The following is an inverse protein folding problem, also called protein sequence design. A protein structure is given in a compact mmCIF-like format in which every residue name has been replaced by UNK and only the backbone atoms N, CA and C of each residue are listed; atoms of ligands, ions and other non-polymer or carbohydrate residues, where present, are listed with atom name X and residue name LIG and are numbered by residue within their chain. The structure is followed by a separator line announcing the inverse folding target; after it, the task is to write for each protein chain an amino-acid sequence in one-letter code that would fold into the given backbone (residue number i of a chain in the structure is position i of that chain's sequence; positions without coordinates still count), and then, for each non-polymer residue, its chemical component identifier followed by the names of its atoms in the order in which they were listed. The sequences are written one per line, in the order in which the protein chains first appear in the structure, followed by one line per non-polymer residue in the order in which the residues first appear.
data_IF_457535714473
#
_entry.id   IF_457535714473
#
_cell.length_a   1.000
_cell.length_b   1.000
_cell.length_c   1.000
_cell.angle_alpha   90.00
_cell.angle_beta   90.00
_cell.angle_gamma   90.00
#
_symmetry.space_group_name_H-M   'P 1'
#
loop_
_entity.id
_entity.type
_entity.pdbx_description
1 polymer ?
#
# COMPACT_ATOMS: atom_id res chain seq x y z
N UNK A 1 61.06 -93.33 -3.66
CA UNK A 1 61.28 -92.87 -2.48
C UNK A 1 60.60 -91.38 -2.15
N UNK A 2 58.95 -91.66 -1.57
CA UNK A 2 58.33 -90.38 -1.46
C UNK A 2 57.81 -89.29 -2.31
N UNK A 3 56.70 -89.63 -2.63
CA UNK A 3 55.43 -88.38 -3.09
C UNK A 3 55.62 -87.49 -2.78
N UNK A 4 55.20 -86.41 -2.77
CA UNK A 4 54.13 -85.32 -2.61
C UNK A 4 54.33 -84.31 -3.06
N UNK A 5 52.87 -83.96 -4.41
CA UNK A 5 52.03 -82.82 -4.81
C UNK A 5 52.10 -81.40 -4.12
N UNK A 6 52.67 -80.61 -5.03
CA UNK A 6 52.40 -78.98 -5.03
C UNK A 6 50.79 -79.06 -5.50
N UNK A 7 49.72 -78.46 -4.66
CA UNK A 7 48.45 -78.07 -5.14
C UNK A 7 48.31 -76.72 -6.06
N UNK A 8 47.53 -76.88 -7.02
CA UNK A 8 47.32 -75.12 -7.46
C UNK A 8 46.33 -74.62 -6.57
N UNK A 9 46.56 -73.19 -6.71
CA UNK A 9 45.17 -72.47 -6.23
C UNK A 9 45.09 -71.10 -7.36
N UNK A 10 44.24 -71.51 -7.88
CA UNK A 10 43.82 -70.83 -8.86
C UNK A 10 42.28 -69.43 -8.01
N UNK A 11 42.93 -68.12 -8.12
CA UNK A 11 41.99 -67.33 -7.04
C UNK A 11 41.51 -66.03 -8.41
N UNK A 12 40.52 -66.14 -8.62
CA UNK A 12 39.63 -65.40 -9.64
C UNK A 12 39.07 -63.95 -9.07
N UNK A 13 38.97 -63.14 -9.71
CA UNK A 13 38.53 -61.30 -9.47
C UNK A 13 38.94 -60.57 -8.76
N UNK A 14 38.97 -59.17 -8.95
CA UNK A 14 38.41 -58.87 -9.84
C UNK A 14 39.17 -56.92 -10.33
N UNK A 15 39.32 -57.01 -11.78
CA UNK A 15 39.45 -55.49 -12.57
C UNK A 15 38.12 -54.41 -12.22
N UNK A 16 38.20 -53.77 -11.40
CA UNK A 16 37.20 -52.60 -10.82
C UNK A 16 37.94 -51.78 -9.81
N UNK A 17 38.88 -50.37 -10.21
CA UNK A 17 39.41 -49.50 -9.34
C UNK A 17 39.82 -48.38 -10.44
N UNK A 18 38.96 -48.23 -11.29
CA UNK A 18 39.30 -47.52 -12.63
C UNK A 18 38.07 -46.01 -13.05
N UNK A 19 36.88 -46.23 -11.66
CA UNK A 19 35.92 -45.66 -12.28
C UNK A 19 34.88 -44.99 -10.94
N UNK A 20 35.81 -44.64 -10.25
CA UNK A 20 35.30 -43.27 -8.80
C UNK A 20 36.91 -42.39 -8.65
N UNK A 21 36.86 -41.82 -10.24
CA UNK A 21 37.62 -40.65 -9.89
C UNK A 21 37.16 -39.25 -10.91
N UNK A 22 36.00 -39.74 -11.27
CA UNK A 22 35.08 -38.80 -12.68
C UNK A 22 33.94 -38.06 -12.31
N UNK A 23 33.38 -38.99 -11.30
CA UNK A 23 31.66 -38.49 -11.35
C UNK A 23 31.96 -37.41 -9.69
N UNK A 24 33.15 -37.08 -9.34
CA UNK A 24 33.15 -36.59 -7.80
C UNK A 24 33.11 -34.59 -8.55
N UNK A 25 34.10 -34.76 -9.25
CA UNK A 25 33.74 -33.20 -10.45
C UNK A 25 33.00 -32.59 -11.04
N UNK A 26 31.99 -33.47 -11.31
CA UNK A 26 30.84 -32.80 -11.57
C UNK A 26 29.46 -32.19 -10.56
N UNK A 27 30.07 -32.09 -9.77
CA UNK A 27 29.41 -31.76 -8.42
C UNK A 27 29.82 -30.27 -8.30
N UNK A 28 30.74 -29.89 -8.47
CA UNK A 28 31.09 -28.43 -8.40
C UNK A 28 30.37 -27.18 -9.17
N UNK A 29 30.18 -27.90 -10.66
CA UNK A 29 29.78 -26.89 -11.56
C UNK A 29 27.95 -26.52 -11.35
N UNK A 30 27.03 -26.76 -10.37
CA UNK A 30 25.96 -27.10 -9.68
C UNK A 30 25.68 -26.09 -8.39
N UNK A 31 26.40 -25.51 -8.34
CA UNK A 31 26.14 -24.38 -6.82
C UNK A 31 26.99 -22.99 -7.47
N UNK A 32 26.92 -22.79 -8.79
CA UNK A 32 26.64 -21.11 -9.21
C UNK A 32 24.96 -21.03 -9.50
N UNK A 33 24.39 -21.18 -8.51
CA UNK A 33 22.65 -20.65 -8.92
C UNK A 33 23.28 -19.31 -8.82
N UNK A 34 22.82 -18.58 -9.76
CA UNK A 34 23.29 -16.89 -9.77
C UNK A 34 21.82 -16.45 -8.75
N UNK A 35 22.57 -15.76 -7.46
CA UNK A 35 21.11 -15.27 -6.97
C UNK A 35 20.96 -14.29 -7.92
N UNK A 36 19.72 -14.21 -8.05
CA UNK A 36 19.00 -12.90 -9.20
C UNK A 36 18.14 -13.33 -7.67
N UNK A 37 18.78 -11.58 -6.91
CA UNK A 37 18.46 -11.01 -6.13
C UNK A 37 16.94 -10.16 -6.87
N UNK A 38 16.36 -10.54 -7.14
CA UNK A 38 14.76 -10.14 -7.65
C UNK A 38 14.30 -9.44 -6.41
N UNK A 39 14.30 -7.67 -6.45
CA UNK A 39 14.38 -6.97 -5.55
C UNK A 39 13.03 -7.56 -4.51
N UNK A 40 13.03 -7.71 -3.30
CA UNK A 40 11.75 -7.92 -2.93
C UNK A 40 10.41 -6.97 -3.13
N UNK A 41 9.77 -7.53 -3.27
CA UNK A 41 7.96 -6.78 -3.21
C UNK A 41 8.49 -5.94 -2.45
N UNK A 42 8.68 -4.52 -2.78
CA UNK A 42 7.83 -3.70 -2.11
C UNK A 42 6.54 -3.64 -0.97
N UNK A 43 7.06 -3.95 0.39
CA UNK A 43 5.53 -3.95 1.42
C UNK A 43 4.47 -2.77 1.30
N UNK A 44 4.08 -2.57 0.79
CA UNK A 44 2.53 -1.76 0.64
C UNK A 44 2.00 -1.60 2.14
N UNK A 45 2.01 -2.95 3.38
CA UNK A 45 2.02 -2.65 4.68
C UNK A 45 2.62 -1.78 5.32
N UNK A 46 1.90 -1.09 6.15
CA UNK A 46 2.35 0.25 7.53
C UNK A 46 1.44 1.38 7.32
N UNK A 47 1.70 2.15 8.48
CA UNK A 47 1.35 3.21 8.83
C UNK A 47 2.11 4.55 7.65
N UNK A 48 0.71 5.21 7.08
CA UNK A 48 0.61 6.10 6.06
C UNK A 48 0.17 7.31 6.75
N UNK A 49 0.63 8.80 6.52
CA UNK A 49 0.33 10.20 6.19
C UNK A 49 -0.36 10.67 5.33
N UNK A 50 -1.28 11.15 5.47
CA UNK A 50 -1.37 12.13 3.96
C UNK A 50 -0.59 13.44 4.00
N UNK A 51 0.41 13.66 2.92
CA UNK A 51 1.75 14.47 2.21
C UNK A 51 0.84 15.81 1.97
N UNK A 52 -0.21 14.97 0.41
CA UNK A 52 -0.52 15.66 0.07
C UNK A 52 -2.04 15.44 -0.47
N UNK A 53 -3.01 16.12 -0.93
CA UNK A 53 -4.29 16.20 -1.50
C UNK A 53 -4.59 17.50 -2.25
N UNK A 54 -4.20 17.34 -4.00
CA UNK A 54 -5.11 18.51 -4.61
C UNK A 54 -6.01 18.14 -5.68
N UNK A 55 -7.04 19.11 -6.05
CA UNK A 55 -8.21 19.22 -6.61
C UNK A 55 -7.80 18.93 -8.17
N UNK A 56 -8.10 17.69 -9.00
CA UNK A 56 -7.78 18.29 -9.81
C UNK A 56 -8.26 18.83 -11.05
N UNK A 57 -9.55 18.93 -10.48
CA UNK A 57 -10.79 19.44 -11.54
C UNK A 57 -11.37 20.83 -10.73
N UNK A 58 -12.12 21.64 -11.10
CA UNK A 58 -12.53 22.60 -9.95
C UNK A 58 -13.84 21.37 -9.64
N UNK A 59 -14.18 22.10 -8.66
CA UNK A 59 -15.15 22.26 -7.77
C UNK A 59 -16.33 22.70 -7.96
N UNK A 60 -17.80 22.49 -8.28
CA UNK A 60 -18.22 23.40 -8.11
C UNK A 60 -19.63 22.93 -6.84
N UNK A 61 -20.32 24.38 -6.25
CA UNK A 61 -20.87 24.39 -5.28
C UNK A 61 -21.76 25.23 -5.29
N UNK A 62 -22.79 25.13 -6.18
CA UNK A 62 -23.67 25.72 -6.70
C UNK A 62 -23.28 26.84 -7.73
N UNK A 63 -22.92 28.73 -6.93
CA UNK A 63 -22.67 29.31 -7.68
C UNK A 63 -21.27 29.65 -7.72
N UNK A 64 -20.51 29.36 -6.33
CA UNK A 64 -19.32 29.29 -5.93
C UNK A 64 -18.07 27.49 -7.19
N UNK A 65 -17.20 28.29 -7.10
CA UNK A 65 -16.24 27.41 -7.80
C UNK A 65 -14.98 27.20 -6.93
N UNK A 66 -14.71 25.99 -6.52
CA UNK A 66 -13.57 26.12 -5.61
C UNK A 66 -12.57 24.97 -6.97
N UNK A 67 -11.19 26.46 -7.34
CA UNK A 67 -10.41 25.74 -8.60
C UNK A 67 -9.28 24.31 -8.34
N UNK A 68 -9.35 24.27 -9.61
CA UNK A 68 -8.14 23.20 -9.59
C UNK A 68 -6.87 23.27 -9.24
N UNK A 69 -5.84 22.49 -8.88
CA UNK A 69 -4.73 22.67 -8.39
C UNK A 69 -4.84 23.74 -6.51
N UNK A 70 -6.43 23.73 -6.05
CA UNK A 70 -6.20 23.63 -5.07
C UNK A 70 -5.74 22.47 -3.79
N UNK A 71 -4.86 23.09 -2.85
CA UNK A 71 -4.25 22.44 -1.79
C UNK A 71 -5.32 21.67 -0.64
N UNK A 72 -5.93 20.78 -0.76
CA UNK A 72 -7.08 20.48 0.42
C UNK A 72 -6.83 19.16 1.08
N UNK A 73 -5.28 19.22 1.19
CA UNK A 73 -4.57 18.03 2.29
C UNK A 73 -5.06 18.00 3.59
N UNK A 74 -5.36 19.28 4.56
CA UNK A 74 -5.93 19.67 5.72
C UNK A 74 -7.77 18.74 5.39
N UNK A 75 -7.94 19.21 4.71
CA UNK A 75 -9.65 18.67 4.94
C UNK A 75 -9.97 17.53 4.80
N UNK A 76 -8.93 16.87 3.27
CA UNK A 76 -9.38 15.71 3.35
C UNK A 76 -8.79 14.72 4.79
N UNK A 77 -7.56 15.55 5.19
CA UNK A 77 -7.27 14.73 6.33
C UNK A 77 -7.88 14.58 7.57
N UNK A 78 -8.41 15.65 7.84
CA UNK A 78 -9.72 16.11 8.74
C UNK A 78 -10.96 14.71 8.32
N UNK A 79 -11.35 15.11 7.48
CA UNK A 79 -12.49 14.38 7.10
C UNK A 79 -12.17 13.05 7.00
N UNK A 80 -11.18 12.10 6.91
CA UNK A 80 -10.90 10.79 6.35
C UNK A 80 -10.48 10.54 8.36
N UNK A 81 -10.04 11.20 8.86
CA UNK A 81 -9.14 11.07 10.12
C UNK A 81 -9.72 11.71 11.12
N UNK A 82 -10.59 12.84 10.90
CA UNK A 82 -11.57 12.89 12.57
C UNK A 82 -12.29 11.87 13.10
N UNK A 83 -11.92 10.69 12.66
CA UNK A 83 -13.02 9.46 13.07
C UNK A 83 -11.81 8.74 13.96
N UNK A 84 -10.76 8.89 13.55
CA UNK A 84 -9.73 8.77 14.82
C UNK A 84 -9.92 9.44 15.52
N UNK A 85 -10.13 8.73 17.08
CA UNK A 85 -10.25 9.23 18.31
C UNK A 85 -8.89 9.79 18.35
N UNK A 86 -7.97 10.37 17.98
CA UNK A 86 -6.76 11.02 18.00
C UNK A 86 -6.90 12.56 19.27
N UNK A 87 -6.58 12.41 20.17
CA UNK A 87 -6.06 13.61 20.96
C UNK A 87 -5.64 15.08 19.99
N UNK A 88 -4.62 14.44 19.26
CA UNK A 88 -3.92 15.67 18.11
C UNK A 88 -4.36 15.40 16.85
N UNK A 89 -4.90 15.76 16.18
CA UNK A 89 -5.62 15.49 14.70
C UNK A 89 -3.81 15.14 13.61
N UNK A 90 -3.24 16.06 13.96
CA UNK A 90 -1.79 16.09 13.32
C UNK A 90 -1.33 14.42 13.07
N UNK A 91 -1.74 13.92 13.95
CA UNK A 91 -1.18 12.44 14.24
C UNK A 91 -1.95 11.38 13.58
N UNK A 92 -2.98 11.74 13.29
CA UNK A 92 -4.32 10.85 12.74
C UNK A 92 -3.26 10.08 11.28
N UNK A 93 -3.61 8.95 11.06
CA UNK A 93 -2.61 8.06 10.08
C UNK A 93 -3.71 6.76 9.56
N UNK A 94 -3.32 6.59 8.44
CA UNK A 94 -3.94 5.13 7.75
C UNK A 94 -2.91 3.89 8.02
N UNK A 95 -3.48 2.78 9.16
CA UNK A 95 -2.41 1.59 9.31
C UNK A 95 -3.12 0.97 7.98
N UNK A 96 -2.27 0.52 7.25
CA UNK A 96 -2.53 -0.69 5.96
C UNK A 96 -1.95 -1.90 6.55
N UNK A 97 -2.48 -2.73 7.01
CA UNK A 97 -2.21 -3.74 8.28
C UNK A 97 -1.86 -4.89 6.68
N UNK A 98 -0.53 -6.37 6.78
CA UNK A 98 -0.39 -7.02 6.07
C UNK A 98 -2.18 -7.88 5.85
N UNK A 99 -2.52 -8.35 6.12
CA UNK A 99 -3.75 -8.95 6.42
C UNK A 99 -4.93 -7.98 5.54
N UNK A 100 -4.43 -7.32 4.75
CA UNK A 100 -5.71 -6.32 3.74
C UNK A 100 -6.74 -5.57 5.01
N UNK A 101 -6.75 -5.15 6.57
CA UNK A 101 -7.44 -4.81 7.09
C UNK A 101 -7.02 -2.96 7.09
N UNK A 102 -7.80 -2.26 7.43
CA UNK A 102 -7.21 -1.30 7.26
C UNK A 102 -8.10 -0.15 8.48
N UNK A 103 -7.23 0.26 9.34
CA UNK A 103 -7.40 1.01 10.99
C UNK A 103 -6.88 2.80 10.50
N UNK A 104 -7.89 3.42 11.18
CA UNK A 104 -7.22 4.80 11.53
C UNK A 104 -6.46 4.89 12.82
N UNK A 105 -5.75 5.10 12.34
CA UNK A 105 -4.32 5.23 13.96
C UNK A 105 -3.94 7.02 14.05
N UNK A 106 -3.48 6.82 15.60
CA UNK A 106 -2.93 7.59 15.99
C UNK A 106 -1.50 7.55 15.92
N UNK A 107 -0.54 8.45 15.15
CA UNK A 107 0.90 7.72 15.15
C UNK A 107 2.03 7.69 16.81
N UNK A 108 1.28 8.58 17.47
CA UNK A 108 2.05 8.67 19.03
C UNK A 108 1.00 8.20 20.02
N UNK A 109 0.15 7.61 20.01
CA UNK A 109 -1.12 7.37 20.88
C UNK A 109 -1.08 5.76 20.31
N UNK A 110 -1.57 4.69 20.92
CA UNK A 110 -2.03 3.59 21.39
C UNK A 110 -3.25 3.24 21.41
N UNK A 111 -3.73 3.96 19.77
CA UNK A 111 -5.61 3.67 19.94
C UNK A 111 -5.48 3.52 18.03
N UNK A 112 -6.58 2.72 17.70
CA UNK A 112 -6.59 2.52 16.68
C UNK A 112 -7.98 2.24 16.37
N UNK A 113 -8.93 2.03 15.27
CA UNK A 113 -10.23 2.36 15.00
C UNK A 113 -10.68 1.48 13.57
N UNK A 114 -11.17 0.60 13.71
CA UNK A 114 -11.28 -0.14 12.46
C UNK A 114 -11.88 0.54 11.41
N UNK A 115 -11.25 1.36 10.26
CA UNK A 115 -12.08 1.90 8.89
C UNK A 115 -12.42 1.25 7.71
N UNK A 116 -11.87 0.21 7.56
CA UNK A 116 -12.24 -0.76 6.45
C UNK A 116 -11.09 -1.83 5.88
N UNK A 117 -11.39 -2.27 4.64
CA UNK A 117 -10.09 -2.70 3.92
C UNK A 117 -9.38 -2.08 3.09
N UNK A 118 -8.28 -2.85 2.45
CA UNK A 118 -7.64 -2.07 1.24
C UNK A 118 -7.14 -3.42 0.08
N UNK A 119 -6.87 -3.03 -0.89
CA UNK A 119 -6.66 -4.22 -1.61
C UNK A 119 -5.61 -3.30 -3.25
N UNK A 120 -4.96 -4.09 -3.72
CA UNK A 120 -3.93 -3.49 -4.40
C UNK A 120 -4.19 -4.59 -6.01
N UNK A 121 -4.47 -3.90 -7.28
CA UNK A 121 -4.79 -4.90 -8.08
C UNK A 121 -3.21 -5.79 -8.53
N UNK A 122 -3.17 -6.68 -9.16
CA UNK A 122 -1.97 -7.60 -10.06
C UNK A 122 -1.23 -6.79 -10.29
N UNK A 123 -0.97 -5.83 -11.50
CA UNK A 123 -0.32 -4.97 -11.93
C UNK A 123 0.16 -3.64 -11.12
N UNK A 124 -0.25 -3.84 -10.11
CA UNK A 124 0.23 -2.45 -8.85
C UNK A 124 0.37 -0.95 -8.99
N UNK A 125 -1.15 -0.86 -10.38
CA UNK A 125 -1.21 0.49 -10.80
C UNK A 125 -2.98 0.67 -10.14
N UNK A 126 -3.39 0.41 -9.37
CA UNK A 126 -4.55 0.70 -8.47
C UNK A 126 -4.42 0.39 -7.01
N UNK A 127 -4.78 1.24 -6.21
CA UNK A 127 -4.85 0.94 -4.68
C UNK A 127 -6.75 1.21 -4.19
N UNK A 128 -6.79 0.51 -3.93
CA UNK A 128 -8.79 0.40 -3.66
C UNK A 128 -8.62 0.56 -1.81
N UNK A 129 -8.95 1.41 -1.18
CA UNK A 129 -9.53 1.91 0.16
C UNK A 129 -10.77 1.52 -0.13
N UNK A 130 -11.95 0.70 0.73
CA UNK A 130 -13.09 0.20 1.08
C UNK A 130 -12.86 0.73 2.79
N UNK A 131 -14.04 1.92 2.33
CA UNK A 131 -14.28 2.84 4.02
C UNK A 131 -15.33 2.61 4.74
N UNK A 132 -15.80 1.47 5.04
CA UNK A 132 -16.97 1.31 5.37
C UNK A 132 -17.99 2.20 6.76
N UNK A 133 -16.76 2.15 7.42
CA UNK A 133 -17.41 2.78 8.85
C UNK A 133 -17.37 4.09 9.09
N UNK A 134 -16.58 5.00 7.42
CA UNK A 134 -15.70 6.55 7.76
C UNK A 134 -17.62 7.50 7.12
N UNK A 135 -17.63 8.81 8.18
CA UNK A 135 -18.59 9.37 7.82
C UNK A 135 -18.50 10.44 6.42
N UNK A 136 -18.20 9.99 5.54
CA UNK A 136 -17.89 11.09 4.52
C UNK A 136 -18.61 10.92 3.31
N UNK A 137 -19.59 10.21 3.59
CA UNK A 137 -20.96 10.33 2.50
C UNK A 137 -21.84 9.44 2.95
N UNK A 138 -23.03 9.15 1.99
CA UNK A 138 -24.53 8.45 2.42
C UNK A 138 -24.12 6.77 1.77
N UNK A 139 -23.55 6.68 0.98
CA UNK A 139 -22.93 5.42 0.12
C UNK A 139 -21.66 4.85 0.80
N UNK A 140 -21.29 3.77 1.40
CA UNK A 140 -20.02 3.04 1.42
C UNK A 140 -19.14 3.82 0.52
N UNK A 141 -17.80 4.24 1.64
CA UNK A 141 -16.81 5.51 0.59
C UNK A 141 -15.76 4.67 0.11
N UNK A 142 -15.55 4.14 -1.28
CA UNK A 142 -14.03 3.70 -1.95
C UNK A 142 -13.29 4.80 -2.59
N UNK A 143 -12.34 4.61 -2.05
CA UNK A 143 -11.49 6.00 -2.81
C UNK A 143 -10.90 4.67 -3.20
N UNK A 144 -10.35 4.93 -5.03
CA UNK A 144 -9.54 4.22 -5.44
C UNK A 144 -8.80 5.54 -6.20
N UNK A 145 -7.42 5.07 -5.84
CA UNK A 145 -6.18 5.80 -6.77
C UNK A 145 -5.84 4.98 -7.80
N UNK A 146 -5.77 5.43 -8.62
CA UNK A 146 -4.91 4.74 -10.03
C UNK A 146 -3.89 5.33 -10.69
N UNK A 147 -3.35 5.09 -11.25
CA UNK A 147 -2.20 5.63 -12.01
C UNK A 147 -1.23 5.44 -11.06
N UNK A 148 -0.95 4.99 -10.12
CA UNK A 148 0.18 4.66 -8.60
C UNK A 148 1.36 4.63 -9.51
N UNK A 149 2.21 5.50 -8.74
CA UNK A 149 4.13 5.64 -8.42
C UNK A 149 4.30 5.25 -6.94
N UNK A 150 5.26 4.22 -6.77
CA UNK A 150 5.40 3.97 -5.53
C UNK A 150 6.85 4.34 -5.35
N UNK A 151 7.41 5.02 -4.97
CA UNK A 151 8.73 5.34 -4.66
C UNK A 151 8.85 4.91 -3.46
N UNK A 152 9.75 3.82 -3.48
CA UNK A 152 10.47 2.81 -2.80
C UNK A 152 11.72 3.21 -2.10
N UNK A 153 12.18 4.59 -2.33
CA UNK A 153 13.37 5.06 -1.82
C UNK A 153 12.76 6.14 -0.77
N UNK A 154 11.84 7.06 -0.79
CA UNK A 154 11.28 7.65 0.25
C UNK A 154 10.11 7.28 0.76
N UNK A 155 9.64 6.17 0.30
CA UNK A 155 8.13 5.52 1.39
C UNK A 155 6.74 6.40 1.09
N UNK A 156 7.00 7.03 -0.51
CA UNK A 156 5.90 7.48 -1.20
C UNK A 156 4.81 6.63 -1.74
N UNK A 157 4.15 6.78 -2.03
CA UNK A 157 2.69 6.38 -2.51
C UNK A 157 1.82 7.63 -3.29
N UNK A 158 2.23 7.51 -4.59
CA UNK A 158 0.75 8.78 -5.45
C UNK A 158 0.16 8.19 -6.28
N UNK A 159 -0.78 9.14 -6.61
CA UNK A 159 -2.22 8.22 -7.02
C UNK A 159 -3.27 9.22 -6.83
N UNK A 160 -3.76 9.29 -8.56
CA UNK A 160 -4.86 10.06 -8.81
C UNK A 160 -6.51 9.21 -8.18
N UNK A 161 -7.37 9.35 -7.05
CA UNK A 161 -8.87 9.32 -6.79
C UNK A 161 -9.21 10.24 -7.99
N UNK A 162 -10.32 9.39 -7.97
CA UNK A 162 -11.42 9.89 -9.52
C UNK A 162 -12.79 9.64 -8.41
N UNK A 163 -13.65 10.86 -9.12
CA UNK A 163 -15.01 10.54 -8.26
C UNK A 163 -15.53 10.35 -6.94
N UNK A 164 -14.68 10.96 -5.65
CA UNK A 164 -14.32 10.53 -4.48
C UNK A 164 -15.35 11.39 -3.52
N UNK A 165 -16.09 10.48 -3.41
CA UNK A 165 -17.71 11.24 -2.67
C UNK A 165 -16.86 12.17 -1.58
N UNK A 166 -17.81 13.28 -1.42
CA UNK A 166 -17.21 13.96 0.22
C UNK A 166 -18.60 14.56 0.31
N UNK A 167 -18.89 14.63 1.35
CA UNK A 167 -20.71 15.03 2.37
C UNK A 167 -19.95 16.48 2.29
N UNK A 168 -21.30 17.24 3.06
CA UNK A 168 -21.20 18.84 3.64
C UNK A 168 -20.31 19.25 4.24
N UNK A 169 -19.59 18.22 5.07
CA UNK A 169 -18.68 18.84 5.86
C UNK A 169 -17.56 18.80 5.49
N UNK A 170 -17.26 17.82 4.75
CA UNK A 170 -15.59 18.42 4.16
C UNK A 170 -16.02 19.45 3.22
N UNK A 171 -17.15 19.82 2.51
CA UNK A 171 -17.18 21.29 1.60
C UNK A 171 -17.39 22.14 2.07
N UNK A 172 -18.16 22.34 3.38
CA UNK A 172 -18.07 23.41 4.91
C UNK A 172 -16.91 24.00 4.43
N UNK A 173 -15.81 23.05 4.94
CA UNK A 173 -14.19 23.18 5.72
C UNK A 173 -13.49 24.31 4.06
N UNK A 174 -14.33 23.48 3.31
CA UNK A 174 -13.27 23.91 1.91
C UNK A 174 -13.51 25.17 1.43
N UNK A 175 -15.26 25.80 1.48
CA UNK A 175 -15.66 26.54 1.14
C UNK A 175 -15.10 28.06 2.25
N UNK A 176 -14.54 27.35 3.29
CA UNK A 176 -14.25 28.48 4.46
C UNK A 176 -12.32 29.14 4.15
N UNK A 177 -12.41 28.52 2.90
CA UNK A 177 -11.09 28.51 2.24
C UNK A 177 -10.97 29.94 1.35
N UNK A 178 -12.55 30.06 0.84
CA UNK A 178 -12.39 30.97 -0.71
C UNK A 178 -13.59 31.74 -0.47
N UNK A 179 -13.07 33.05 -0.84
CA UNK A 179 -13.87 34.50 -0.18
C UNK A 179 -15.39 34.05 -0.17
N UNK A 180 -15.90 34.17 0.29
CA UNK A 180 -17.79 34.48 -0.04
C UNK A 180 -17.71 32.97 0.21
N UNK A 181 -17.34 32.10 0.30
CA UNK A 181 -17.54 30.94 0.60
C UNK A 181 -18.36 30.50 2.09
N UNK A 182 -18.42 30.70 3.02
CA UNK A 182 -18.81 30.77 4.12
C UNK A 182 -19.96 31.11 3.85
N UNK A 183 -20.85 32.80 3.35
CA UNK A 183 -22.07 32.70 3.58
C UNK A 183 -22.77 31.41 2.59
N UNK A 184 -22.51 30.64 1.72
CA UNK A 184 -22.89 29.93 0.85
C UNK A 184 -23.00 28.25 1.81
N UNK A 185 -22.52 28.21 2.68
CA UNK A 185 -22.52 26.78 3.61
C UNK A 185 -23.80 26.86 3.99
N UNK A 186 -24.67 27.72 4.50
CA UNK A 186 -26.40 27.73 5.21
C UNK A 186 -27.20 27.47 4.13
N UNK A 187 -26.54 27.48 2.85
CA UNK A 187 -27.95 27.04 1.33
C UNK A 187 -27.51 25.59 1.18
N UNK A 188 -26.35 24.85 1.56
CA UNK A 188 -26.33 23.84 1.18
C UNK A 188 -27.15 22.55 2.09
N UNK A 189 -27.76 21.53 1.26
CA UNK A 189 -28.73 20.82 1.84
C UNK A 189 -28.04 19.91 3.12
N UNK A 190 -27.95 19.10 4.00
CA UNK A 190 -27.98 18.52 5.00
C UNK A 190 -26.91 17.42 4.43
N UNK A 191 -27.52 16.67 3.36
CA UNK A 191 -27.39 15.40 2.51
C UNK A 191 -26.80 15.85 1.34
N UNK A 192 -26.32 17.00 0.86
CA UNK A 192 -25.82 17.22 0.15
C UNK A 192 -24.18 16.74 -0.17
N UNK A 193 -23.98 15.91 -1.56
CA UNK A 193 -22.62 15.39 -1.68
C UNK A 193 -22.29 15.34 -2.94
N UNK A 194 -20.95 15.73 -3.26
CA UNK A 194 -20.37 16.06 -4.58
C UNK A 194 -19.24 14.58 -4.38
N UNK A 195 -18.72 14.94 -5.63
CA UNK A 195 -17.47 14.30 -6.10
C UNK A 195 -16.61 14.81 -6.60
N UNK A 196 -15.61 14.46 -5.50
CA UNK A 196 -13.97 14.90 -6.53
C UNK A 196 -13.08 14.22 -7.20
N UNK A 197 -12.12 14.56 -8.09
CA UNK A 197 -11.20 13.86 -8.88
C UNK A 197 -9.91 14.77 -7.67
N UNK A 198 -8.87 13.75 -7.38
CA UNK A 198 -7.96 14.20 -6.32
C UNK A 198 -6.49 13.98 -6.75
N UNK A 199 -5.70 14.61 -6.52
CA UNK A 199 -4.18 13.49 -6.98
C UNK A 199 -3.91 13.51 -4.99
N UNK A 200 -3.24 12.42 -4.60
CA UNK A 200 -3.00 11.92 -3.41
C UNK A 200 -1.51 11.59 -3.17
N UNK A 201 -1.17 11.85 -2.36
CA UNK A 201 0.66 11.68 -1.70
C UNK A 201 0.26 10.94 -0.05
N UNK A 202 0.88 10.15 -0.21
CA UNK A 202 0.72 9.03 1.05
C UNK A 202 2.33 8.79 1.46
N UNK A 203 2.83 9.40 2.41
CA UNK A 203 4.37 9.31 3.42
C UNK A 203 3.85 8.28 4.21
N UNK A 204 4.73 7.21 3.88
CA UNK A 204 4.89 5.90 5.16
C UNK A 204 5.67 6.65 6.46
N UNK A 205 5.15 6.61 7.65
CA UNK A 205 5.58 7.33 8.71
C UNK A 205 7.05 6.18 9.15
N UNK A 206 7.87 6.29 9.56
CA UNK A 206 8.67 5.66 10.26
C UNK A 206 7.83 4.94 11.88
N UNK A 207 7.89 4.12 12.06
CA UNK A 207 7.22 3.69 13.26
C UNK A 207 7.85 4.16 14.47
#
# INVERSE_FOLDING_TARGET
MNIMTHTLRFVRKPMLALLSCGFLLSLFFLAACSDDDDPEPYSIPGIYAFNKAILRTELKVGLIGIPAGKDITNEISEALLNSAACSQPENAALHLKADKSLFLTCRTEDTETEAGTWSINADTTQLTFNLPSLPIGSSLPSLTLFDLDINRSSDIIEGTGKGFPINKAVISELLKTIPGGEAFISTIPADYEAQIDIDIELQKTSE
#
